data_IF_449246804131
#
_entry.id   IF_449246804131
#
_cell.length_a   1.000
_cell.length_b   1.000
_cell.length_c   1.000
_cell.angle_alpha   90.00
_cell.angle_beta   90.00
_cell.angle_gamma   90.00
#
_symmetry.space_group_name_H-M   'P 1'
#
loop_
_entity.id
_entity.type
_entity.pdbx_description
1 polymer ?
#
# COMPACT_ATOMS: atom_id res chain seq x y z
N UNK A 1 29.74 16.67 25.27
CA UNK A 1 28.05 17.03 25.51
C UNK A 1 27.90 17.12 23.55
N UNK A 2 27.72 16.27 22.95
CA UNK A 2 27.00 16.34 21.82
C UNK A 2 25.87 17.23 22.21
N UNK A 3 25.30 18.01 21.48
CA UNK A 3 24.16 18.53 21.03
C UNK A 3 23.27 17.61 20.08
N UNK A 4 22.38 17.20 20.64
CA UNK A 4 21.07 16.69 19.83
C UNK A 4 20.37 17.42 19.00
N UNK A 5 20.97 17.64 18.00
CA UNK A 5 20.21 18.67 17.01
C UNK A 5 19.00 18.21 17.49
N UNK A 6 18.23 18.87 17.76
CA UNK A 6 16.55 19.05 18.06
C UNK A 6 16.05 18.64 16.56
N UNK A 7 15.22 17.11 16.62
CA UNK A 7 14.90 17.27 15.31
C UNK A 7 13.59 18.09 14.86
N UNK A 8 14.05 18.64 14.02
CA UNK A 8 13.17 19.75 13.20
C UNK A 8 11.64 19.42 12.99
N UNK A 9 10.49 19.57 14.07
CA UNK A 9 9.19 18.80 13.83
C UNK A 9 9.10 19.15 12.24
N UNK A 10 8.31 18.16 11.46
CA UNK A 10 8.09 18.27 9.93
C UNK A 10 6.47 18.49 9.83
N UNK A 11 6.08 19.14 8.82
CA UNK A 11 4.69 19.11 8.03
C UNK A 11 4.48 17.66 7.35
N UNK A 12 3.09 16.85 7.91
CA UNK A 12 3.08 15.28 6.87
C UNK A 12 3.21 15.58 5.54
N UNK A 13 3.19 16.71 4.77
CA UNK A 13 3.47 16.97 3.21
C UNK A 13 4.68 17.14 2.91
N UNK A 14 6.47 17.23 3.61
CA UNK A 14 7.46 17.67 3.96
C UNK A 14 8.33 16.47 3.23
N UNK A 15 8.89 16.38 2.07
CA UNK A 15 9.54 15.31 1.81
C UNK A 15 11.14 14.96 2.83
N UNK A 16 11.22 13.98 3.12
CA UNK A 16 11.98 13.48 3.46
C UNK A 16 13.46 13.98 3.20
N UNK A 17 14.17 14.66 4.39
CA UNK A 17 15.70 15.35 3.63
C UNK A 17 16.91 14.38 3.66
N UNK A 18 16.78 13.44 4.37
CA UNK A 18 17.61 12.20 4.27
C UNK A 18 18.30 11.52 3.10
N UNK A 19 17.62 11.93 2.05
CA UNK A 19 18.29 11.93 0.46
C UNK A 19 17.14 11.85 -0.36
N UNK A 20 17.34 13.64 -0.20
CA UNK A 20 16.39 14.26 -0.91
C UNK A 20 16.72 14.26 -2.98
N UNK A 21 17.75 13.28 -2.90
CA UNK A 21 17.90 12.58 -4.62
C UNK A 21 17.12 11.66 -5.24
N UNK A 22 16.98 10.55 -3.92
CA UNK A 22 16.46 9.16 -3.73
C UNK A 22 14.99 10.13 -3.88
N UNK A 23 14.73 10.60 -2.91
CA UNK A 23 12.83 11.25 -2.80
C UNK A 23 12.53 12.18 -3.91
N UNK A 24 13.71 12.92 -4.60
CA UNK A 24 13.19 13.26 -6.41
C UNK A 24 13.37 12.23 -6.77
N UNK A 25 14.14 11.27 -7.13
CA UNK A 25 14.30 10.04 -8.05
C UNK A 25 12.44 9.31 -8.03
N UNK A 26 12.07 9.05 -6.77
CA UNK A 26 10.81 8.30 -6.42
C UNK A 26 9.70 8.86 -6.67
N UNK A 27 9.76 10.11 -6.28
CA UNK A 27 8.58 11.14 -6.30
C UNK A 27 8.44 12.08 -7.11
N UNK A 28 9.34 12.58 -7.69
CA UNK A 28 9.48 13.98 -8.75
C UNK A 28 9.49 13.15 -9.91
N UNK A 29 10.05 12.44 -10.28
CA UNK A 29 10.35 11.32 -11.66
C UNK A 29 9.21 10.57 -11.95
N UNK A 30 8.25 10.43 -11.27
CA UNK A 30 6.89 9.13 -10.89
C UNK A 30 7.20 7.94 -11.29
N UNK A 31 8.75 7.47 -10.55
CA UNK A 31 9.11 6.01 -10.84
C UNK A 31 8.88 5.63 -9.73
N UNK A 32 8.18 4.81 -9.56
CA UNK A 32 6.77 4.18 -8.63
C UNK A 32 6.13 3.35 -9.43
N UNK A 33 5.76 2.21 -8.52
CA UNK A 33 4.53 1.57 -8.97
C UNK A 33 5.12 0.42 -9.97
N UNK A 34 4.09 0.37 -11.24
CA UNK A 34 4.49 -0.19 -11.96
C UNK A 34 5.51 0.04 -13.14
N UNK A 35 5.53 1.47 -12.66
CA UNK A 35 6.97 2.40 -13.32
C UNK A 35 8.06 2.18 -12.68
N UNK A 36 8.26 1.33 -11.80
CA UNK A 36 9.44 1.29 -11.24
C UNK A 36 9.93 -0.25 -11.67
N UNK A 37 8.81 -0.97 -11.24
CA UNK A 37 9.09 -2.68 -11.02
C UNK A 37 8.24 -3.31 -12.05
N UNK A 38 8.83 -4.37 -12.57
CA UNK A 38 7.60 -5.14 -13.24
C UNK A 38 7.27 -6.38 -12.60
N UNK A 39 6.28 -7.05 -12.75
CA UNK A 39 6.10 -8.57 -12.00
C UNK A 39 6.27 -9.60 -13.36
N UNK A 40 6.56 -11.03 -13.33
CA UNK A 40 6.95 -11.81 -13.79
C UNK A 40 6.66 -13.27 -13.13
N UNK A 41 5.75 -14.12 -13.95
CA UNK A 41 5.79 -15.39 -14.20
C UNK A 41 6.80 -16.18 -13.12
N UNK A 42 6.91 -16.84 -12.16
CA UNK A 42 8.33 -17.81 -11.85
C UNK A 42 7.91 -18.52 -11.28
N UNK A 43 8.77 -20.13 -11.32
CA UNK A 43 8.74 -20.97 -10.41
C UNK A 43 9.74 -21.14 -9.42
N UNK A 44 9.57 -21.07 -7.97
CA UNK A 44 10.10 -21.31 -7.08
C UNK A 44 10.31 -22.83 -6.80
N UNK A 45 12.01 -22.82 -7.16
CA UNK A 45 12.40 -24.06 -7.34
C UNK A 45 13.26 -24.61 -5.79
N UNK A 46 13.80 -23.37 -5.14
CA UNK A 46 14.19 -24.02 -3.34
C UNK A 46 14.03 -22.51 -2.62
N UNK A 47 13.94 -22.34 -1.65
CA UNK A 47 13.68 -21.29 -0.56
C UNK A 47 15.06 -21.74 0.17
N UNK A 48 15.92 -20.91 0.59
CA UNK A 48 16.80 -20.97 1.50
C UNK A 48 17.25 -19.54 2.52
N UNK A 49 17.05 -19.28 3.44
CA UNK A 49 17.48 -18.03 4.01
C UNK A 49 16.63 -16.97 3.85
N UNK A 50 17.15 -15.97 3.58
CA UNK A 50 16.50 -14.32 2.88
C UNK A 50 16.17 -15.05 1.25
N UNK A 51 16.64 -16.14 0.64
CA UNK A 51 16.83 -16.00 -0.89
C UNK A 51 16.68 -17.62 -1.26
N UNK A 52 15.97 -17.03 -2.32
CA UNK A 52 15.00 -18.33 -3.19
C UNK A 52 15.89 -18.44 -4.41
N UNK A 53 15.87 -19.77 -5.12
CA UNK A 53 16.40 -19.92 -6.68
C UNK A 53 14.51 -20.19 -7.19
N UNK A 54 14.65 -19.55 -8.34
CA UNK A 54 13.62 -19.55 -9.13
C UNK A 54 13.68 -19.84 -10.40
N UNK A 55 12.81 -20.30 -11.65
CA UNK A 55 13.03 -20.79 -12.66
C UNK A 55 11.87 -19.27 -13.50
N UNK A 56 12.44 -18.72 -14.04
CA UNK A 56 11.56 -17.65 -14.84
C UNK A 56 12.35 -17.81 -16.75
N UNK A 57 11.27 -17.72 -17.79
CA UNK A 57 11.91 -18.05 -18.79
C UNK A 57 12.39 -18.97 -19.63
N UNK A 58 12.78 -20.15 -18.97
CA UNK A 58 13.97 -20.64 -19.00
C UNK A 58 15.27 -20.66 -18.44
N UNK A 59 15.44 -19.71 -17.98
CA UNK A 59 16.63 -19.54 -16.62
C UNK A 59 16.64 -19.95 -15.17
N UNK A 60 17.22 -20.21 -14.72
CA UNK A 60 17.42 -20.61 -13.51
C UNK A 60 17.98 -19.09 -12.64
N UNK A 61 17.85 -18.18 -11.60
CA UNK A 61 17.93 -17.43 -10.71
C UNK A 61 18.01 -17.44 -9.24
N UNK A 62 19.22 -17.07 -8.88
CA UNK A 62 18.47 -17.07 -7.12
C UNK A 62 18.21 -15.06 -6.99
N UNK A 63 17.44 -14.95 -5.99
CA UNK A 63 16.69 -13.73 -5.88
C UNK A 63 16.00 -13.76 -4.31
N UNK A 64 16.15 -12.50 -3.98
CA UNK A 64 16.04 -12.15 -2.45
C UNK A 64 14.28 -12.57 -2.06
N UNK A 65 13.79 -12.95 -1.13
CA UNK A 65 12.38 -13.53 -1.04
C UNK A 65 11.91 -12.74 -0.75
N UNK A 66 11.97 -11.32 -0.59
CA UNK A 66 11.31 -10.24 -0.61
C UNK A 66 10.89 -9.61 -2.03
N UNK A 67 11.52 -10.34 -2.96
CA UNK A 67 11.19 -9.90 -4.57
C UNK A 67 10.45 -11.12 -4.66
N UNK A 68 9.83 -12.16 -4.28
CA UNK A 68 8.43 -12.75 -4.51
C UNK A 68 7.39 -12.88 -3.79
N UNK A 69 6.30 -13.03 -5.10
CA UNK A 69 5.58 -12.79 -4.60
C UNK A 69 4.46 -14.05 -4.36
N UNK A 70 3.70 -14.35 -3.88
CA UNK A 70 2.49 -15.67 -3.88
C UNK A 70 1.88 -15.29 -5.53
N UNK A 71 1.30 -16.41 -5.77
CA UNK A 71 1.28 -16.29 -7.06
C UNK A 71 0.05 -16.02 -6.97
N UNK A 72 -1.17 -15.95 -6.20
CA UNK A 72 -2.91 -14.85 -5.96
C UNK A 72 -2.21 -13.71 -6.01
N UNK A 73 -1.60 -13.23 -5.46
CA UNK A 73 -1.25 -11.99 -5.02
C UNK A 73 -1.00 -11.17 -6.45
N UNK A 74 0.31 -11.67 -6.94
CA UNK A 74 0.77 -11.78 -8.41
C UNK A 74 -0.77 -11.11 -9.76
N UNK A 75 -1.38 -12.34 -9.64
CA UNK A 75 -2.89 -12.74 -10.31
C UNK A 75 -4.17 -11.33 -9.77
N UNK A 76 -3.89 -10.84 -8.61
CA UNK A 76 -4.52 -9.78 -7.86
C UNK A 76 -3.77 -8.25 -9.01
N UNK A 77 -2.93 -8.42 -8.08
CA UNK A 77 -1.82 -7.19 -9.26
C UNK A 77 -2.20 -7.01 -10.66
N UNK A 78 -2.34 -7.94 -11.63
CA UNK A 78 -3.30 -8.27 -12.86
C UNK A 78 -4.31 -7.45 -13.03
N UNK A 79 -5.30 -8.18 -12.73
CA UNK A 79 -6.55 -8.08 -12.20
C UNK A 79 -6.81 -6.66 -12.34
N UNK A 80 -6.22 -5.49 -11.51
CA UNK A 80 -6.84 -4.63 -10.85
C UNK A 80 -5.41 -3.85 -11.74
N UNK A 81 -4.83 -3.65 -12.75
CA UNK A 81 -4.21 -3.35 -13.34
C UNK A 81 -5.51 -3.39 -15.02
N UNK A 82 -5.61 -4.22 -15.00
CA UNK A 82 -6.61 -4.73 -16.21
C UNK A 82 -7.81 -3.57 -15.72
N UNK A 83 -8.43 -3.64 -14.45
CA UNK A 83 -9.71 -3.01 -14.20
C UNK A 83 -9.37 -1.61 -14.02
N UNK A 84 -8.17 -0.73 -14.08
CA UNK A 84 -8.21 0.44 -13.73
C UNK A 84 -6.99 0.70 -14.73
N UNK A 85 -6.98 0.11 -15.73
CA UNK A 85 -6.47 0.39 -17.16
C UNK A 85 -7.00 2.13 -18.10
N UNK A 86 -6.42 3.23 -18.22
CA UNK A 86 -6.61 4.38 -18.17
C UNK A 86 -7.79 5.16 -17.45
N UNK A 87 -7.63 4.71 -16.32
CA UNK A 87 -8.49 5.74 -15.08
C UNK A 87 -7.48 6.46 -14.66
N UNK A 88 -8.08 7.65 -14.14
CA UNK A 88 -7.23 8.89 -13.56
C UNK A 88 -7.12 8.43 -12.02
N UNK A 89 -5.68 8.73 -11.90
CA UNK A 89 -5.35 8.63 -10.08
C UNK A 89 -4.42 6.95 -10.27
N UNK A 90 -4.50 6.01 -11.73
CA UNK A 90 -3.39 5.11 -11.70
C UNK A 90 -2.38 5.10 -12.56
N UNK A 91 -1.54 4.16 -12.68
CA UNK A 91 -0.37 4.29 -12.56
C UNK A 91 -0.34 3.34 -14.15
N UNK A 92 0.19 3.72 -15.37
CA UNK A 92 0.46 2.72 -16.11
C UNK A 92 1.56 1.68 -16.20
N UNK A 93 0.78 0.47 -16.67
CA UNK A 93 2.02 -0.54 -16.44
C UNK A 93 2.11 -0.69 -17.98
N UNK A 94 3.15 -0.67 -18.43
CA UNK A 94 3.72 -0.43 -19.81
C UNK A 94 4.24 -2.03 -20.49
N UNK A 95 4.68 -2.59 -19.15
CA UNK A 95 4.81 -4.12 -18.71
C UNK A 95 3.45 -5.13 -19.04
N UNK A 96 2.42 -4.71 -19.03
CA UNK A 96 1.12 -5.82 -18.88
C UNK A 96 1.07 -5.82 -20.42
N UNK A 97 2.02 -6.92 -20.84
CA UNK A 97 1.44 -7.07 -22.32
C UNK A 97 0.43 -8.45 -22.46
N UNK A 98 0.10 -8.62 -23.77
CA UNK A 98 -0.38 -10.13 -24.01
C UNK A 98 -0.22 -11.47 -23.68
N UNK A 99 0.81 -11.46 -22.97
CA UNK A 99 0.94 -12.50 -22.51
C UNK A 99 0.75 -12.64 -20.86
N UNK A 100 0.82 -11.48 -20.41
CA UNK A 100 0.47 -11.34 -18.94
C UNK A 100 -1.28 -11.33 -18.82
N UNK A 101 -1.64 -10.80 -19.82
CA UNK A 101 -3.25 -10.76 -20.26
C UNK A 101 -3.84 -11.83 -20.59
N UNK A 102 -3.75 -12.62 -21.24
CA UNK A 102 -3.66 -13.88 -21.13
C UNK A 102 -3.48 -15.13 -20.24
N UNK A 103 -2.73 -15.22 -19.31
CA UNK A 103 -2.21 -15.65 -18.12
C UNK A 103 -3.55 -15.26 -17.17
N UNK A 104 -3.88 -14.04 -16.99
CA UNK A 104 -4.48 -13.25 -16.54
C UNK A 104 -6.21 -14.15 -16.50
N UNK A 105 -6.16 -14.06 -18.11
CA UNK A 105 -7.55 -14.52 -18.04
C UNK A 105 -7.97 -16.03 -18.25
N UNK A 106 -6.76 -16.87 -18.32
CA UNK A 106 -6.65 -18.21 -17.99
C UNK A 106 -6.70 -18.55 -16.53
N UNK A 107 -5.94 -17.60 -15.48
CA UNK A 107 -6.48 -17.97 -14.22
C UNK A 107 -8.34 -17.35 -13.85
N UNK A 108 -8.42 -16.26 -13.93
CA UNK A 108 -10.00 -16.12 -14.09
C UNK A 108 -10.72 -17.52 -14.44
N UNK A 109 -10.65 -18.11 -15.44
CA UNK A 109 -11.26 -18.92 -16.38
C UNK A 109 -11.67 -20.21 -15.65
N UNK A 110 -10.66 -20.41 -14.20
CA UNK A 110 -10.50 -21.67 -12.87
C UNK A 110 -11.83 -21.23 -12.19
N UNK A 111 -12.57 -19.77 -11.90
CA UNK A 111 -13.28 -19.54 -11.27
C UNK A 111 -14.77 -18.94 -11.92
N UNK A 112 -15.76 -19.82 -11.13
CA UNK A 112 -17.00 -19.66 -11.55
C UNK A 112 -18.07 -18.54 -11.80
N UNK A 113 -17.12 -17.58 -11.38
CA UNK A 113 -17.16 -16.13 -11.94
C UNK A 113 -16.69 -15.56 -12.55
N UNK A 114 -15.60 -16.08 -13.18
CA UNK A 114 -14.42 -15.23 -14.19
C UNK A 114 -13.82 -14.45 -13.26
N UNK A 115 -13.89 -14.06 -12.02
CA UNK A 115 -13.21 -12.89 -11.41
C UNK A 115 -12.42 -13.61 -10.53
N UNK A 116 -11.15 -13.13 -10.16
CA UNK A 116 -10.28 -13.45 -8.97
C UNK A 116 -11.07 -13.02 -7.78
N UNK A 117 -10.91 -13.41 -6.40
CA UNK A 117 -11.85 -12.93 -5.57
C UNK A 117 -10.85 -12.36 -4.22
N UNK A 118 -10.29 -10.70 -4.32
CA UNK A 118 -9.34 -10.99 -2.99
C UNK A 118 -9.70 -10.75 -1.93
N UNK A 119 -11.00 -10.36 -1.65
CA UNK A 119 -11.45 -10.84 0.00
C UNK A 119 -11.89 -12.73 0.36
N UNK A 120 -11.44 -13.48 -0.67
CA UNK A 120 -11.03 -15.00 -0.16
C UNK A 120 -9.52 -15.06 0.11
N UNK A 121 -8.72 -13.90 -0.40
CA UNK A 121 -7.25 -13.98 -0.21
C UNK A 121 -6.74 -13.37 1.24
N UNK A 122 -7.32 -12.59 1.67
CA UNK A 122 -7.30 -11.89 2.71
C UNK A 122 -8.12 -12.42 3.86
N UNK A 123 -9.09 -13.19 3.33
CA UNK A 123 -10.18 -14.15 4.46
C UNK A 123 -9.23 -15.36 4.82
N UNK A 124 -8.11 -15.94 4.04
CA UNK A 124 -7.43 -16.94 3.98
C UNK A 124 -6.03 -17.32 4.43
N UNK A 125 -5.04 -15.54 4.32
CA UNK A 125 -3.79 -15.61 4.31
C UNK A 125 -3.33 -14.41 5.43
N UNK A 126 -4.65 -13.67 5.27
CA UNK A 126 -4.45 -12.39 6.32
C UNK A 126 -5.67 -12.79 7.61
N UNK A 127 -5.96 -13.26 8.06
CA UNK A 127 -7.48 -13.74 8.68
C UNK A 127 -6.62 -14.18 10.35
N UNK A 128 -5.54 -14.78 10.06
CA UNK A 128 -4.90 -15.09 11.14
C UNK A 128 -4.32 -14.28 12.22
N UNK A 129 -4.57 -12.57 12.06
CA UNK A 129 -4.34 -11.63 12.54
C UNK A 129 -5.37 -10.68 12.39
N UNK A 130 -5.94 -10.26 13.60
CA UNK A 130 -7.42 -9.97 13.86
C UNK A 130 -8.11 -8.42 12.79
N UNK A 131 -9.43 -8.81 12.48
CA UNK A 131 -10.16 -8.01 11.98
C UNK A 131 -11.38 -7.27 12.24
N UNK A 132 -10.61 -5.47 11.93
CA UNK A 132 -12.01 -4.50 12.67
C UNK A 132 -11.69 -3.04 11.80
N UNK A 133 -11.49 -3.08 10.32
CA UNK A 133 -10.96 -1.99 9.47
C UNK A 133 -12.09 -1.20 8.78
N UNK A 134 -12.12 -0.39 7.96
CA UNK A 134 -13.29 0.08 7.26
C UNK A 134 -13.47 -0.61 6.13
N UNK A 135 -15.23 -0.93 6.14
CA UNK A 135 -15.80 -1.65 5.10
C UNK A 135 -15.14 -1.45 3.49
N UNK A 136 -14.78 -2.47 2.74
CA UNK A 136 -14.89 -2.39 1.43
C UNK A 136 -15.09 -3.37 0.72
N UNK A 137 -15.41 -2.85 -0.54
CA UNK A 137 -16.42 -4.28 -1.50
C UNK A 137 -16.01 -4.80 -2.35
N UNK A 138 -16.16 -6.14 -2.63
CA UNK A 138 -16.30 -7.37 -3.16
C UNK A 138 -17.35 -7.49 -4.27
N UNK A 139 -17.39 -6.69 -5.24
CA UNK A 139 -18.97 -7.33 -6.24
C UNK A 139 -19.71 -6.71 -5.47
N UNK A 140 -20.77 -7.45 -4.84
CA UNK A 140 -21.36 -6.76 -3.92
C UNK A 140 -21.84 -6.92 -2.22
N UNK A 141 -20.64 -7.71 -2.70
CA UNK A 141 -20.12 -7.89 -0.69
C UNK A 141 -19.20 -6.54 0.33
N UNK A 142 -20.08 -7.01 1.07
CA UNK A 142 -18.81 -5.98 2.18
C UNK A 142 -17.85 -6.39 3.25
N UNK A 143 -16.92 -6.04 3.46
CA UNK A 143 -15.71 -6.53 4.30
C UNK A 143 -15.25 -5.90 5.38
N UNK A 144 -14.01 -6.00 5.93
CA UNK A 144 -13.64 -5.38 6.73
C UNK A 144 -11.75 -5.69 6.86
N UNK A 145 -11.04 -5.09 7.12
CA UNK A 145 -9.47 -4.88 7.23
C UNK A 145 -9.05 -4.38 9.02
N UNK A 146 -7.38 -4.28 8.67
CA UNK A 146 -6.63 -5.00 9.87
C UNK A 146 -6.49 -3.69 10.75
N UNK A 147 -6.50 -4.21 12.49
CA UNK A 147 -5.67 -3.19 13.69
C UNK A 147 -6.52 -3.58 14.97
N UNK A 148 -6.01 -3.95 15.91
CA UNK A 148 -6.59 -4.20 17.22
C UNK A 148 -7.02 -2.63 17.74
N UNK A 149 -8.61 -3.07 17.95
CA UNK A 149 -9.60 -2.22 18.60
C UNK A 149 -9.06 -1.58 19.52
N UNK A 150 -8.27 -0.75 20.59
CA UNK A 150 -8.59 -0.40 21.61
C UNK A 150 -9.75 0.78 21.84
N UNK A 151 -10.77 0.23 22.58
CA UNK A 151 -11.62 1.29 22.95
C UNK A 151 -10.50 2.46 23.90
N UNK A 152 -10.07 3.40 23.03
CA UNK A 152 -10.04 4.72 23.67
C UNK A 152 -10.93 4.94 24.57
N UNK A 153 -10.64 5.53 25.63
CA UNK A 153 -11.95 6.43 26.95
C UNK A 153 -11.17 7.21 25.95
N UNK A 154 -12.61 8.79 25.85
CA UNK A 154 -12.52 9.41 25.43
C UNK A 154 -11.79 10.61 26.52
N UNK A 155 -10.75 10.49 26.58
CA UNK A 155 -9.98 11.35 27.30
C UNK A 155 -10.10 12.50 26.57
N UNK A 156 -10.42 13.89 27.23
CA UNK A 156 -11.00 15.30 27.18
C UNK A 156 -9.35 15.73 26.61
N UNK A 157 -9.23 15.88 25.22
CA UNK A 157 -8.07 16.13 24.44
C UNK A 157 -8.41 17.92 24.17
N UNK A 158 -8.05 18.51 24.51
CA UNK A 158 -8.56 19.85 24.68
C UNK A 158 -8.33 20.16 22.69
N UNK A 159 -9.01 20.82 22.34
CA UNK A 159 -8.35 21.33 21.06
C UNK A 159 -7.40 21.78 21.06
N UNK A 160 -6.30 21.74 20.01
CA UNK A 160 -5.06 22.96 20.32
C UNK A 160 -3.76 22.48 21.20
N UNK A 161 -3.80 21.04 21.84
CA UNK A 161 -3.15 20.68 22.71
C UNK A 161 -1.64 19.93 21.40
N UNK A 162 -0.52 20.89 21.72
CA UNK A 162 0.81 20.41 20.74
C UNK A 162 1.40 19.12 21.66
N UNK A 163 1.26 18.12 20.64
CA UNK A 163 1.18 16.48 21.33
C UNK A 163 2.67 16.75 21.51
N UNK A 164 3.36 17.08 21.26
CA UNK A 164 5.00 17.84 21.00
C UNK A 164 5.64 16.57 20.22
N UNK A 165 5.86 17.17 19.15
CA UNK A 165 6.87 16.66 18.11
C UNK A 165 6.15 15.47 17.53
N UNK A 166 4.83 15.17 17.37
CA UNK A 166 4.36 13.77 16.58
C UNK A 166 2.97 14.19 16.35
N UNK A 167 2.56 13.82 15.00
CA UNK A 167 1.15 13.85 14.57
C UNK A 167 0.23 12.76 15.20
N UNK A 168 -0.85 13.96 16.06
CA UNK A 168 -2.32 12.56 16.08
C UNK A 168 -2.93 12.49 14.90
N UNK A 169 -3.30 11.30 15.14
CA UNK A 169 -4.10 10.58 14.68
C UNK A 169 -5.66 10.46 15.02
N UNK A 170 -6.62 11.22 14.08
CA UNK A 170 -7.75 11.29 14.47
C UNK A 170 -8.82 10.20 14.18
N UNK A 171 -8.56 9.17 13.47
CA UNK A 171 -9.15 8.54 13.04
C UNK A 171 -8.70 7.82 11.33
N UNK A 172 -8.87 6.32 11.60
CA UNK A 172 -8.63 5.63 10.11
C UNK A 172 -9.69 5.87 9.04
N UNK A 173 -9.87 6.29 7.95
CA UNK A 173 -10.93 6.75 7.08
C UNK A 173 -11.05 5.15 6.08
N UNK A 174 -9.87 4.69 5.65
CA UNK A 174 -9.91 3.43 4.77
C UNK A 174 -8.82 3.11 4.13
N UNK A 175 -8.49 2.23 3.78
CA UNK A 175 -7.79 1.15 3.54
C UNK A 175 -7.32 0.67 2.43
N UNK A 176 -6.07 0.66 2.13
CA UNK A 176 -6.07 0.32 0.44
C UNK A 176 -5.00 -0.81 0.17
N UNK A 177 -4.93 -2.30 -0.10
CA UNK A 177 -4.34 -3.56 0.19
C UNK A 177 -3.06 -3.50 -0.80
N UNK A 178 -1.93 -4.03 -0.68
CA UNK A 178 -0.38 -3.78 -1.38
C UNK A 178 -0.64 -4.05 -2.88
N UNK A 179 -2.20 -4.91 -3.83
CA UNK A 179 -1.57 -5.08 -4.76
C UNK A 179 -2.36 -3.80 -5.27
N UNK A 180 -3.75 -3.01 -4.78
CA UNK A 180 -4.00 -2.05 -5.29
C UNK A 180 -2.89 -0.44 -4.99
N UNK A 181 -2.69 -0.42 -3.78
CA UNK A 181 -1.68 0.42 -3.12
C UNK A 181 -0.47 0.62 -4.54
N UNK A 182 -0.15 -0.69 -5.16
CA UNK A 182 1.19 -0.77 -5.94
C UNK A 182 0.61 0.36 -7.07
N UNK A 183 -0.82 0.62 -7.66
CA UNK A 183 -1.42 1.12 -8.81
C UNK A 183 -1.50 2.13 -8.83
N UNK A 184 -1.69 2.86 -7.06
CA UNK A 184 -2.08 3.94 -7.09
C UNK A 184 -1.26 5.34 -7.15
N UNK A 185 -1.39 6.49 -7.80
CA UNK A 185 -0.12 7.45 -7.76
C UNK A 185 0.08 8.06 -6.59
N UNK A 186 -0.34 7.96 -5.65
CA UNK A 186 -0.36 8.76 -3.85
C UNK A 186 0.26 7.28 -3.49
N UNK A 187 0.14 6.40 -3.67
CA UNK A 187 0.49 5.28 -2.76
C UNK A 187 2.06 4.67 -3.67
N UNK A 188 1.78 3.75 -4.52
CA UNK A 188 2.69 3.50 -5.89
C UNK A 188 3.99 2.47 -4.76
N UNK A 189 3.84 1.84 -3.78
CA UNK A 189 4.47 0.88 -3.26
C UNK A 189 3.63 -0.61 -2.81
N UNK A 190 4.31 -1.48 -2.64
CA UNK A 190 3.35 -2.94 -2.67
C UNK A 190 3.69 -2.88 -1.38
N UNK A 191 2.81 -2.45 -0.33
CA UNK A 191 2.32 -2.04 1.12
C UNK A 191 1.77 -1.93 1.71
N UNK A 192 0.74 -2.18 2.47
CA UNK A 192 -0.36 -1.99 2.93
C UNK A 192 -0.41 -0.16 3.28
N UNK A 193 -1.75 0.42 3.01
CA UNK A 193 -1.76 1.85 3.10
C UNK A 193 -3.04 2.15 3.70
N UNK A 194 -2.93 3.56 4.58
CA UNK A 194 -4.41 3.71 5.45
C UNK A 194 -4.74 5.11 5.29
N UNK A 195 -5.86 5.43 4.81
CA UNK A 195 -6.13 6.67 4.97
C UNK A 195 -6.25 7.38 6.07
N UNK A 196 -5.26 8.16 6.86
CA UNK A 196 -5.48 8.98 7.81
C UNK A 196 -6.01 10.02 8.18
N UNK A 197 -7.23 10.31 8.50
CA UNK A 197 -7.05 12.05 9.15
C UNK A 197 -6.62 12.16 9.94
N UNK A 198 -6.28 13.34 9.87
CA UNK A 198 -5.47 14.03 11.27
C UNK A 198 -6.13 15.01 12.24
N UNK A 199 -5.99 14.98 13.16
CA UNK A 199 -6.27 16.14 14.11
C UNK A 199 -5.78 17.45 14.11
N UNK A 200 -6.48 18.39 14.87
CA UNK A 200 -6.15 19.82 14.38
C UNK A 200 -4.88 19.88 15.07
N UNK A 201 -3.86 21.14 14.20
CA UNK A 201 -4.52 22.13 13.51
C UNK A 201 -4.32 21.61 11.99
N UNK A 202 -4.03 19.88 11.56
CA UNK A 202 -3.95 19.42 10.42
C UNK A 202 -4.81 19.09 9.78
N UNK A 203 -6.04 18.85 10.56
CA UNK A 203 -7.27 18.53 10.13
C UNK A 203 -8.17 19.55 9.01
N UNK A 204 -7.34 20.57 9.31
CA UNK A 204 -8.18 21.89 7.90
C UNK A 204 -7.08 21.60 6.77
N UNK A 205 -6.21 21.27 6.76
CA UNK A 205 -4.85 21.73 6.04
C UNK A 205 -5.55 20.54 3.93
N UNK A 206 -5.62 21.32 3.83
CA UNK A 206 -6.11 20.99 2.17
C UNK A 206 -4.47 19.73 1.48
N UNK A 207 -5.04 18.39 1.48
CA UNK A 207 -3.43 17.76 1.08
C UNK A 207 -3.66 16.98 -0.12
N UNK A 208 -4.59 17.31 -0.89
CA UNK A 208 -5.22 16.78 -2.10
C UNK A 208 -3.87 17.04 -3.29
N UNK A 209 -2.70 18.07 -3.23
CA UNK A 209 -2.01 18.73 -4.28
C UNK A 209 -0.50 17.75 -3.81
N UNK A 210 -0.96 17.15 -2.36
CA UNK A 210 0.65 16.41 -1.46
C UNK A 210 0.76 14.97 -2.05
N UNK A 211 1.91 14.72 -1.73
CA UNK A 211 2.59 13.48 -2.56
C UNK A 211 1.79 12.38 -2.16
N UNK A 212 1.23 11.83 -0.93
CA UNK A 212 0.45 10.92 -0.14
C UNK A 212 -0.90 11.89 -0.18
N UNK A 213 -1.73 12.66 -0.55
CA UNK A 213 -3.08 13.55 -0.57
C UNK A 213 -3.76 12.35 -1.04
N UNK A 214 -4.68 12.83 0.13
CA UNK A 214 -6.12 12.07 -0.20
C UNK A 214 -6.90 13.16 -0.05
N UNK A 215 -7.41 13.71 0.91
CA UNK A 215 -8.48 14.92 1.04
C UNK A 215 -7.97 15.88 2.30
N UNK A 216 -9.09 17.18 2.38
CA UNK A 216 -8.45 18.00 3.45
C UNK A 216 -8.61 17.10 4.34
N UNK A 217 -7.48 17.70 5.31
CA UNK A 217 -6.95 16.84 6.82
C UNK A 217 -6.71 15.67 6.50
N UNK A 218 -6.71 14.73 5.37
CA UNK A 218 -6.16 13.38 5.18
C UNK A 218 -5.09 13.16 4.03
N UNK A 219 -4.28 12.26 4.81
CA UNK A 219 -3.53 11.61 3.41
C UNK A 219 -3.28 9.84 3.49
N UNK A 220 -2.80 9.10 2.51
CA UNK A 220 -2.26 7.88 2.80
C UNK A 220 -1.40 7.21 3.59
N UNK A 221 -1.19 6.98 4.47
CA UNK A 221 0.00 6.81 5.09
C UNK A 221 0.19 4.71 5.10
N UNK A 222 1.59 4.62 4.86
CA UNK A 222 1.88 3.09 5.03
C UNK A 222 2.02 2.63 6.33
N UNK A 223 1.12 1.26 6.02
CA UNK A 223 1.01 0.89 7.79
C UNK A 223 2.28 0.95 8.67
N UNK A 224 3.50 0.44 8.44
CA UNK A 224 4.43 0.74 9.54
C UNK A 224 4.72 1.89 10.00
N UNK A 225 4.46 2.64 9.18
CA UNK A 225 4.24 4.37 9.71
C UNK A 225 3.48 4.99 11.21
N UNK A 226 2.27 3.74 11.24
CA UNK A 226 1.38 3.66 11.76
C UNK A 226 2.01 3.66 13.36
N UNK A 227 1.94 4.19 14.40
CA UNK A 227 1.53 3.59 15.75
C UNK A 227 0.68 2.51 15.84
N UNK A 228 1.31 1.52 16.44
CA UNK A 228 0.79 -0.34 16.41
C UNK A 228 -0.31 -0.43 17.48
N UNK A 229 -0.72 0.85 18.11
CA UNK A 229 -2.17 0.89 19.21
C UNK A 229 -3.06 1.55 18.79
N UNK A 230 -3.23 2.03 17.54
CA UNK A 230 -4.42 2.86 16.56
C UNK A 230 -5.37 1.70 16.37
#
# INVERSE_FOLDING_TARGET
AERTKSAQFRHPAEVPLEDEDAAKAAFVDNSKGPLLARISPATMLQAKGSHCLVAEKGATREVPRSMVLPWYEGMLILDTLQANEGRAGFLAAPWFDAELKALLAKERAKFNVGRLNSSMYAAKYLTTVAVIGSAFFDGEKEWHYRRDRLLADDANDREGADGGGFFKVKELLDYLPPWEAFLREKCGFYQDFFQVQWSYPYSIVDYTAVENGASTGATWEPDECLPTDL
#
